data_IF_116653384085
#
_entry.id   IF_116653384085
#
_cell.length_a   1.000
_cell.length_b   1.000
_cell.length_c   1.000
_cell.angle_alpha   90.00
_cell.angle_beta   90.00
_cell.angle_gamma   90.00
#
_symmetry.space_group_name_H-M   'P 1'
#
loop_
_entity.id
_entity.type
_entity.pdbx_description
1 polymer ?
#
# COMPACT_ATOMS: atom_id res chain seq x y z
N UNK A 1 -11.72 -33.93 17.61
CA UNK A 1 -10.97 -32.46 17.18
C UNK A 1 -9.47 -32.96 17.26
N UNK A 2 -8.83 -34.02 17.20
CA UNK A 2 -7.65 -34.71 17.33
C UNK A 2 -6.70 -33.79 15.55
N UNK A 3 -7.28 -34.34 14.53
CA UNK A 3 -7.21 -34.34 13.78
C UNK A 3 -7.06 -32.50 13.34
N UNK A 4 -7.34 -31.55 13.74
CA UNK A 4 -7.06 -30.14 13.93
C UNK A 4 -5.67 -30.15 14.50
N UNK A 5 -5.61 -30.64 16.00
CA UNK A 5 -4.63 -30.52 16.61
C UNK A 5 -3.16 -30.68 16.21
N UNK A 6 -2.98 -31.78 14.90
CA UNK A 6 -2.20 -32.15 15.07
C UNK A 6 -1.35 -31.89 13.14
N UNK A 7 -2.51 -30.99 12.50
CA UNK A 7 -2.66 -30.83 11.25
C UNK A 7 -1.50 -29.75 10.49
N UNK A 8 -0.78 -30.38 9.88
CA UNK A 8 0.14 -29.72 9.51
C UNK A 8 -0.25 -28.21 8.18
N UNK A 9 -1.41 -28.15 8.36
CA UNK A 9 -1.87 -27.15 7.23
C UNK A 9 -1.89 -25.78 8.57
N UNK A 10 -1.65 -25.76 10.00
CA UNK A 10 -1.45 -25.07 10.85
C UNK A 10 -0.38 -25.16 11.55
N UNK A 11 0.28 -26.13 11.46
CA UNK A 11 1.55 -26.23 12.33
C UNK A 11 2.60 -25.85 11.22
N UNK A 12 2.96 -24.71 10.96
CA UNK A 12 4.66 -25.00 9.79
C UNK A 12 5.95 -24.36 10.76
N UNK A 13 6.58 -25.92 11.28
CA UNK A 13 7.61 -25.54 12.08
C UNK A 13 8.48 -24.13 11.18
N UNK A 14 8.88 -23.89 10.35
CA UNK A 14 9.74 -22.88 10.11
C UNK A 14 9.39 -21.47 10.23
N UNK A 15 7.89 -21.18 10.21
CA UNK A 15 6.84 -20.10 10.92
C UNK A 15 7.31 -19.86 12.37
N UNK A 16 7.39 -21.36 13.38
CA UNK A 16 7.68 -21.11 14.68
C UNK A 16 8.97 -20.67 14.29
N UNK A 17 9.94 -21.33 13.90
CA UNK A 17 11.47 -20.89 14.17
C UNK A 17 11.95 -19.51 14.00
N UNK A 18 10.83 -18.97 12.74
CA UNK A 18 11.08 -17.39 12.29
C UNK A 18 10.52 -16.45 13.50
N UNK A 19 9.52 -17.06 14.38
CA UNK A 19 8.80 -16.04 15.21
C UNK A 19 9.42 -16.06 16.44
N UNK A 20 10.44 -17.20 16.92
CA UNK A 20 11.16 -17.31 18.22
C UNK A 20 12.55 -16.85 17.63
N UNK A 21 12.79 -16.61 16.08
CA UNK A 21 13.95 -15.36 16.02
C UNK A 21 14.08 -14.14 16.04
N UNK A 22 12.76 -13.62 16.29
CA UNK A 22 12.18 -12.15 16.20
C UNK A 22 12.73 -11.75 17.52
N UNK A 23 13.71 -10.46 17.07
CA UNK A 23 14.34 -9.86 18.39
C UNK A 23 13.72 -8.12 18.37
N UNK A 24 13.72 -7.81 19.73
CA UNK A 24 13.08 -6.20 20.16
C UNK A 24 13.84 -5.35 19.19
N UNK A 25 14.63 -5.03 18.53
CA UNK A 25 15.54 -4.12 17.47
C UNK A 25 14.75 -4.51 16.17
N UNK A 26 14.29 -5.71 15.69
CA UNK A 26 13.45 -5.56 14.81
C UNK A 26 12.14 -4.69 14.55
N UNK A 27 11.89 -4.37 15.69
CA UNK A 27 10.84 -3.18 15.67
C UNK A 27 11.25 -2.25 15.60
N UNK A 28 12.53 -1.71 15.58
CA UNK A 28 12.99 -0.29 15.66
C UNK A 28 13.67 -0.73 13.93
N UNK A 29 13.92 1.36 13.60
CA UNK A 29 14.87 1.81 12.65
C UNK A 29 15.97 1.89 12.61
N UNK A 30 17.25 1.55 12.19
CA UNK A 30 18.42 1.48 12.02
C UNK A 30 18.88 2.44 12.57
N UNK A 31 18.33 3.80 12.16
CA UNK A 31 18.58 5.16 12.91
C UNK A 31 17.25 6.03 12.91
N UNK A 32 17.40 7.25 13.96
CA UNK A 32 16.84 8.10 14.51
C UNK A 32 16.24 9.07 13.32
N UNK A 33 15.17 9.80 13.15
CA UNK A 33 13.87 10.27 12.32
C UNK A 33 14.95 11.32 11.84
N UNK A 34 15.42 12.27 12.47
CA UNK A 34 16.20 13.37 12.37
C UNK A 34 17.23 13.16 11.03
N UNK A 35 18.14 11.92 10.94
CA UNK A 35 18.90 11.47 10.16
C UNK A 35 18.48 10.78 9.05
N UNK A 36 17.27 10.32 9.17
CA UNK A 36 16.49 9.83 8.31
C UNK A 36 15.61 11.19 7.19
N UNK A 37 15.44 12.00 7.75
CA UNK A 37 14.75 12.58 6.99
C UNK A 37 15.51 14.17 6.35
N UNK A 38 16.76 13.66 6.73
CA UNK A 38 17.87 14.89 6.11
C UNK A 38 18.49 13.53 5.12
N UNK A 39 18.52 12.26 4.96
CA UNK A 39 18.69 11.40 3.44
C UNK A 39 17.54 11.45 2.81
N UNK A 40 16.38 11.81 3.70
CA UNK A 40 15.14 11.54 2.79
C UNK A 40 14.89 12.68 1.90
N UNK A 41 15.01 13.98 2.31
CA UNK A 41 14.72 15.62 1.41
C UNK A 41 15.86 15.08 0.47
N UNK A 42 17.27 14.57 0.64
CA UNK A 42 18.13 14.82 -0.17
C UNK A 42 18.17 14.23 -1.26
N UNK A 43 17.26 13.23 -1.38
CA UNK A 43 17.07 12.11 -2.24
C UNK A 43 15.40 12.60 -3.12
N UNK A 44 14.66 13.04 -2.09
CA UNK A 44 13.17 13.21 -2.75
C UNK A 44 13.05 14.55 -3.42
N UNK A 45 13.61 15.67 -2.80
CA UNK A 45 13.90 17.28 -2.89
C UNK A 45 11.98 17.25 -3.27
N UNK A 46 11.19 16.84 -1.78
CA UNK A 46 10.12 17.57 -2.18
C UNK A 46 10.04 18.79 -1.37
N UNK A 47 9.02 19.43 -2.17
CA UNK A 47 8.59 21.04 -1.81
C UNK A 47 8.08 21.03 -0.13
N UNK A 48 7.86 22.57 0.06
CA UNK A 48 7.68 22.58 1.60
C UNK A 48 6.58 21.73 2.06
N UNK A 49 5.26 21.71 1.05
CA UNK A 49 4.03 21.07 1.66
C UNK A 49 3.90 20.02 0.05
N UNK A 50 4.53 19.04 0.43
CA UNK A 50 4.54 17.94 -0.45
C UNK A 50 2.66 17.34 -0.62
N UNK A 51 1.78 17.02 -1.83
CA UNK A 51 0.65 16.57 -1.60
C UNK A 51 1.01 15.07 -2.09
N UNK A 52 0.08 14.33 -1.51
CA UNK A 52 -0.19 12.59 -2.00
C UNK A 52 -1.18 12.31 -1.94
N UNK A 53 -1.13 11.24 -2.29
CA UNK A 53 -2.86 10.14 -1.53
C UNK A 53 -2.55 8.94 -0.98
N UNK A 54 -3.84 8.61 -0.66
CA UNK A 54 -3.41 7.84 0.43
C UNK A 54 -3.61 5.58 -0.43
N UNK A 55 -3.21 6.17 -1.46
CA UNK A 55 -3.36 4.55 -2.32
C UNK A 55 -4.54 4.68 -3.93
N UNK A 56 -5.53 3.83 -3.31
CA UNK A 56 -6.59 3.67 -4.29
C UNK A 56 -7.13 4.48 -4.88
N UNK A 57 -7.34 4.72 -6.69
CA UNK A 57 -7.99 5.01 -7.17
C UNK A 57 -9.97 4.07 -7.74
N UNK A 58 -10.36 5.62 -7.98
CA UNK A 58 -12.05 4.61 -8.70
C UNK A 58 -11.82 3.33 -9.18
N UNK A 59 -12.10 2.30 -8.95
CA UNK A 59 -12.66 1.10 -9.38
C UNK A 59 -13.05 1.21 -10.55
N UNK A 60 -13.02 1.22 -12.10
CA UNK A 60 -13.80 1.25 -13.27
C UNK A 60 -15.01 0.04 -13.06
N UNK A 61 -15.56 0.34 -14.02
CA UNK A 61 -16.37 -1.05 -14.23
C UNK A 61 -16.36 -2.16 -15.59
N UNK A 62 -14.93 -1.27 -15.93
CA UNK A 62 -13.60 -1.90 -17.19
C UNK A 62 -12.94 -3.03 -16.20
N UNK A 63 -12.41 -2.22 -15.02
CA UNK A 63 -11.82 -3.12 -14.23
C UNK A 63 -12.14 -3.78 -13.36
N UNK A 64 -13.03 -3.77 -13.35
CA UNK A 64 -14.28 -4.78 -12.75
C UNK A 64 -14.31 -6.18 -13.78
N UNK A 65 -14.70 -5.81 -14.90
CA UNK A 65 -14.69 -6.98 -16.15
C UNK A 65 -13.61 -7.30 -16.65
N UNK A 66 -12.73 -7.07 -16.22
CA UNK A 66 -11.25 -7.72 -16.98
C UNK A 66 -11.09 -8.56 -16.07
N UNK A 67 -11.23 -8.42 -14.40
CA UNK A 67 -10.76 -9.12 -13.10
C UNK A 67 -11.71 -10.60 -13.17
N UNK A 68 -13.39 -10.16 -13.46
CA UNK A 68 -14.42 -11.32 -13.52
C UNK A 68 -13.65 -12.17 -14.94
N UNK A 69 -13.30 -12.12 -15.92
CA UNK A 69 -12.67 -12.59 -17.38
C UNK A 69 -11.84 -13.24 -17.38
N UNK A 70 -10.55 -12.63 -15.97
CA UNK A 70 -9.61 -13.38 -16.10
C UNK A 70 -9.83 -14.42 -14.87
N UNK A 71 -11.04 -14.44 -13.94
CA UNK A 71 -11.15 -15.27 -12.64
C UNK A 71 -12.14 -16.40 -13.92
N UNK A 72 -12.69 -16.20 -14.25
CA UNK A 72 -13.62 -17.40 -15.76
C UNK A 72 -12.51 -18.02 -16.57
N UNK A 73 -11.33 -17.28 -16.80
CA UNK A 73 -10.62 -18.03 -17.80
C UNK A 73 -10.48 -17.80 -19.22
N UNK A 74 -11.37 -16.68 -19.11
CA UNK A 74 -11.55 -16.03 -20.66
C UNK A 74 -11.03 -15.03 -21.17
N UNK A 75 -10.12 -14.86 -20.19
CA UNK A 75 -8.72 -13.89 -20.62
C UNK A 75 -7.65 -14.13 -19.85
N UNK A 76 -6.48 -14.61 -20.74
CA UNK A 76 -5.25 -15.09 -20.29
C UNK A 76 -4.51 -13.97 -19.33
N UNK A 77 -3.74 -14.22 -18.09
CA UNK A 77 -2.90 -13.50 -17.25
C UNK A 77 -2.43 -12.11 -17.97
N UNK A 78 -1.39 -12.81 -19.40
CA UNK A 78 -0.96 -11.66 -19.97
C UNK A 78 -1.57 -10.41 -20.06
N UNK A 79 -2.42 -10.82 -20.90
CA UNK A 79 -3.60 -9.91 -21.48
C UNK A 79 -4.80 -8.64 -20.06
N UNK A 80 -4.32 -9.60 -19.87
CA UNK A 80 -5.29 -9.38 -18.01
C UNK A 80 -4.27 -8.32 -17.98
N UNK A 81 -2.68 -8.84 -17.38
CA UNK A 81 -1.51 -7.69 -16.80
C UNK A 81 -1.54 -6.48 -17.74
N UNK A 82 -1.61 -6.49 -19.61
CA UNK A 82 -1.26 -5.62 -20.45
C UNK A 82 -2.74 -4.45 -19.86
N UNK A 83 -3.73 -5.21 -19.48
CA UNK A 83 -5.31 -4.03 -19.55
C UNK A 83 -4.74 -3.42 -18.22
N UNK A 84 -4.43 -4.37 -17.29
CA UNK A 84 -4.12 -3.12 -16.02
C UNK A 84 -3.06 -2.72 -15.79
N UNK A 85 -1.82 -2.62 -16.66
CA UNK A 85 -0.71 -1.99 -17.33
C UNK A 85 -1.56 -0.40 -17.81
N UNK A 86 -2.40 -0.48 -18.59
CA UNK A 86 -3.12 0.96 -19.07
C UNK A 86 -3.70 1.66 -17.99
N UNK A 87 -4.30 0.80 -17.20
CA UNK A 87 -4.98 1.61 -16.06
C UNK A 87 -4.12 2.12 -15.05
N UNK A 88 -3.00 1.56 -15.07
CA UNK A 88 -2.18 2.16 -13.93
C UNK A 88 -1.19 3.07 -14.58
N UNK A 89 -1.24 3.78 -16.24
CA UNK A 89 -0.86 4.96 -16.52
C UNK A 89 -1.21 5.94 -16.40
N UNK A 90 -2.88 5.93 -16.64
CA UNK A 90 -3.76 6.46 -16.55
C UNK A 90 -3.62 6.95 -15.11
N UNK A 91 -3.67 6.32 -14.33
CA UNK A 91 -3.86 6.89 -12.37
C UNK A 91 -2.38 7.67 -12.73
N UNK A 92 -1.18 7.54 -13.15
CA UNK A 92 0.09 7.87 -12.82
C UNK A 92 -0.54 9.41 -13.35
N UNK A 93 -0.92 9.77 -14.86
CA UNK A 93 -1.39 10.58 -15.48
C UNK A 93 -2.08 11.75 -14.56
N UNK A 94 -3.23 11.27 -14.36
CA UNK A 94 -4.47 12.12 -13.66
C UNK A 94 -3.70 12.82 -12.13
N UNK A 95 -2.63 12.50 -11.46
CA UNK A 95 -1.53 12.12 -10.43
C UNK A 95 -0.87 13.32 -10.91
N UNK A 96 -0.20 13.24 -12.24
CA UNK A 96 0.33 14.55 -12.77
C UNK A 96 -0.01 15.60 -13.03
N UNK A 97 -1.52 15.85 -13.34
CA UNK A 97 -2.39 16.69 -14.03
C UNK A 97 -3.00 17.44 -12.99
N UNK A 98 -3.03 17.03 -11.30
CA UNK A 98 -3.77 18.02 -10.44
C UNK A 98 -2.73 18.55 -10.07
N UNK A 99 -2.37 20.00 -10.15
CA UNK A 99 -1.77 21.02 -9.55
C UNK A 99 -2.02 20.82 -8.24
N UNK A 100 -0.67 21.12 -7.37
CA UNK A 100 -0.76 21.41 -6.47
C UNK A 100 -1.32 22.63 -4.99
N UNK A 101 -2.85 22.69 -6.11
CA UNK A 101 -3.54 24.01 -4.98
C UNK A 101 -4.42 23.36 -3.68
N UNK A 102 -3.74 23.64 -2.80
CA UNK A 102 -3.66 23.89 -1.16
C UNK A 102 -5.06 24.94 -0.93
N UNK A 103 -6.48 23.45 -0.87
CA UNK A 103 -7.41 24.25 -0.37
C UNK A 103 -7.20 23.82 0.99
N UNK A 104 -7.03 24.97 1.76
CA UNK A 104 -6.61 24.96 3.03
C UNK A 104 -8.05 24.72 3.77
N UNK A 105 -8.23 22.99 3.99
CA UNK A 105 -9.06 21.94 5.01
C UNK A 105 -8.86 22.90 6.78
N UNK A 106 -9.23 24.21 6.74
CA UNK A 106 -8.40 24.01 8.33
C UNK A 106 -9.82 23.39 8.86
N UNK A 107 -9.18 22.18 9.27
CA UNK A 107 -9.54 21.20 10.77
C UNK A 107 -9.90 21.99 11.82
N UNK A 108 -11.20 21.61 11.88
CA UNK A 108 -12.14 21.92 13.18
C UNK A 108 -11.31 21.33 14.40
N UNK A 109 -11.04 22.12 15.67
CA UNK A 109 -10.87 21.62 16.75
C UNK A 109 -11.52 20.43 17.47
N UNK A 110 -11.28 19.26 17.68
CA UNK A 110 -12.40 18.76 18.78
C UNK A 110 -12.61 19.50 20.12
N UNK A 111 -13.85 19.41 20.64
CA UNK A 111 -14.29 19.78 21.98
C UNK A 111 -13.79 19.42 22.57
N UNK A 112 -13.23 20.38 23.38
CA UNK A 112 -12.62 19.57 24.99
C UNK A 112 -14.01 18.89 25.85
N UNK A 113 -13.85 17.88 26.24
CA UNK A 113 -14.59 17.31 27.03
C UNK A 113 -14.11 17.72 28.61
N UNK A 114 -15.13 18.29 28.98
CA UNK A 114 -15.14 18.94 30.56
C UNK A 114 -14.95 17.65 31.51
#
# INVERSE_FOLDING_TARGET
MENRRCSALIHRPAVQQRLGAVHPDDFKRRSPFAIRQEKQQAVFKLPLFPTTTIGSFPQTDQVRRLRLRLKKGDLSPERYEVAIRLEIEQAIILTRLAPASMTSIRRASPPKRK
#
